data_IF_374760185320
#
_entry.id   IF_374760185320
#
_cell.length_a   1.000
_cell.length_b   1.000
_cell.length_c   1.000
_cell.angle_alpha   90.00
_cell.angle_beta   90.00
_cell.angle_gamma   90.00
#
_symmetry.space_group_name_H-M   'P 1'
#
loop_
_entity.id
_entity.type
_entity.pdbx_description
1 polymer ?
#
# COMPACT_ATOMS: atom_id res chain seq x y z
N UNK A 1 6.54 11.46 9.13
CA UNK A 1 5.67 9.97 9.58
C UNK A 1 4.56 11.07 10.34
N UNK A 2 5.11 11.17 11.40
CA UNK A 2 3.40 11.58 12.42
C UNK A 2 2.80 12.36 11.52
N UNK A 3 3.09 13.27 10.37
CA UNK A 3 2.07 14.08 9.93
C UNK A 3 1.56 12.87 8.84
N UNK A 4 2.05 12.17 8.20
CA UNK A 4 0.99 11.40 6.97
C UNK A 4 0.53 9.96 8.36
N UNK A 5 1.07 9.63 9.09
CA UNK A 5 -0.16 8.94 10.31
C UNK A 5 -1.21 9.57 10.24
N UNK A 6 -1.17 11.37 11.14
CA UNK A 6 -2.48 11.85 11.13
C UNK A 6 -3.41 11.83 9.86
N UNK A 7 -3.01 12.02 8.56
CA UNK A 7 -3.53 12.05 7.38
C UNK A 7 -4.10 10.76 7.57
N UNK A 8 -3.48 9.79 7.42
CA UNK A 8 -4.44 8.33 7.31
C UNK A 8 -5.63 8.20 8.27
N UNK A 9 -5.03 8.84 9.72
CA UNK A 9 -5.91 8.87 10.64
C UNK A 9 -7.34 10.02 10.51
N UNK A 10 -6.88 10.93 9.84
CA UNK A 10 -8.11 11.82 9.13
C UNK A 10 -9.05 11.00 8.22
N UNK A 11 -8.43 10.37 7.37
CA UNK A 11 -9.45 9.52 6.47
C UNK A 11 -10.03 8.40 7.28
N UNK A 12 -9.36 7.77 8.10
CA UNK A 12 -10.27 6.75 9.46
C UNK A 12 -11.44 7.40 10.02
N UNK A 13 -11.47 8.38 10.32
CA UNK A 13 -12.75 9.27 10.50
C UNK A 13 -13.76 9.46 9.52
N UNK A 14 -13.48 9.54 8.40
CA UNK A 14 -14.27 10.15 7.55
C UNK A 14 -14.96 8.95 6.51
N UNK A 15 -14.03 8.09 6.76
CA UNK A 15 -14.29 7.08 5.52
C UNK A 15 -15.52 6.47 6.00
N UNK A 16 -16.65 5.93 4.67
CA UNK A 16 -18.02 5.66 5.25
C UNK A 16 -18.46 5.03 3.43
N UNK A 17 -19.58 4.36 3.87
CA UNK A 17 -20.21 3.72 2.53
C UNK A 17 -20.81 5.35 1.98
N UNK A 18 -21.27 5.46 0.48
CA UNK A 18 -21.91 6.67 -0.30
C UNK A 18 -20.34 7.45 -0.44
N UNK A 19 -19.35 7.41 0.43
CA UNK A 19 -18.00 8.09 -0.33
C UNK A 19 -17.62 8.11 -1.14
N UNK A 20 -17.25 8.81 -2.12
CA UNK A 20 -16.58 8.39 -3.40
C UNK A 20 -14.68 8.68 -3.03
N UNK A 21 -13.97 8.47 -3.85
CA UNK A 21 -12.73 8.73 -3.50
C UNK A 21 -12.13 9.77 -3.47
N UNK A 22 -12.69 10.57 -4.40
CA UNK A 22 -11.97 11.72 -4.65
C UNK A 22 -12.07 12.74 -3.29
N UNK A 23 -13.30 12.19 -2.45
CA UNK A 23 -13.47 12.99 -1.19
C UNK A 23 -12.61 12.68 -0.07
N UNK A 24 -11.77 11.31 -0.67
CA UNK A 24 -10.23 10.87 0.27
C UNK A 24 -8.89 11.62 -0.14
N UNK A 25 -9.03 11.92 -1.45
CA UNK A 25 -8.08 12.82 -2.24
C UNK A 25 -8.51 14.24 -1.08
N UNK A 26 -9.46 14.76 -1.38
CA UNK A 26 -9.67 16.13 -0.73
C UNK A 26 -9.43 16.31 0.68
N UNK A 27 -9.53 15.11 1.26
CA UNK A 27 -8.96 14.89 2.81
C UNK A 27 -7.37 15.33 2.96
N UNK A 28 -6.89 14.37 2.34
CA UNK A 28 -5.46 14.22 2.49
C UNK A 28 -4.94 15.33 1.77
N UNK A 29 -5.25 16.15 0.71
CA UNK A 29 -4.77 17.63 0.14
C UNK A 29 -4.99 18.69 1.35
N UNK A 30 -5.94 18.50 2.11
CA UNK A 30 -6.06 19.91 3.06
C UNK A 30 -5.48 19.36 3.86
N UNK A 31 -5.35 18.19 4.64
CA UNK A 31 -4.56 17.40 6.04
C UNK A 31 -3.04 18.04 5.46
N UNK A 32 -2.70 17.90 4.04
CA UNK A 32 -1.21 18.01 4.24
C UNK A 32 -1.01 19.75 3.93
N UNK A 33 -1.83 20.68 3.34
CA UNK A 33 -2.21 21.78 3.73
C UNK A 33 -1.93 22.62 4.93
N UNK A 34 -2.59 21.98 5.71
CA UNK A 34 -3.11 22.15 7.38
C UNK A 34 -1.65 21.75 7.99
N UNK A 35 -0.82 21.04 7.67
CA UNK A 35 0.44 20.62 8.21
C UNK A 35 1.88 21.29 7.51
N UNK A 36 1.55 21.95 6.12
CA UNK A 36 2.70 22.62 6.38
C UNK A 36 3.64 21.01 5.35
N UNK A 37 2.62 20.61 4.82
CA UNK A 37 3.10 19.10 4.37
C UNK A 37 2.95 19.10 2.78
N UNK A 38 4.24 18.16 1.92
CA UNK A 38 3.28 18.23 0.03
C UNK A 38 2.99 16.91 0.08
N UNK A 39 2.02 16.34 -0.60
CA UNK A 39 1.96 15.37 -1.01
C UNK A 39 2.59 14.38 -2.22
N UNK A 40 3.57 13.41 -1.73
CA UNK A 40 4.25 13.50 -2.88
C UNK A 40 4.15 12.72 -4.28
N UNK A 41 2.80 11.97 -4.07
CA UNK A 41 2.33 11.20 -5.39
C UNK A 41 1.76 12.07 -6.36
N UNK A 42 1.05 13.51 -5.92
CA UNK A 42 0.91 14.45 -6.57
C UNK A 42 1.47 15.06 -7.75
N UNK A 43 1.62 14.94 -9.00
CA UNK A 43 2.44 14.46 -10.11
C UNK A 43 3.87 14.17 -10.32
N UNK A 44 3.92 13.24 -9.49
CA UNK A 44 5.00 11.91 -9.73
C UNK A 44 4.77 11.01 -10.67
N UNK A 45 6.06 11.17 -11.59
CA UNK A 45 5.92 10.74 -12.47
C UNK A 45 4.36 10.98 -13.76
N UNK A 46 3.43 12.03 -13.72
CA UNK A 46 2.55 11.92 -14.32
C UNK A 46 1.35 11.60 -13.47
N UNK A 47 1.48 10.99 -12.42
CA UNK A 47 0.42 10.56 -11.01
C UNK A 47 -0.57 12.34 -10.96
N UNK A 48 -1.41 11.91 -11.12
CA UNK A 48 -2.76 13.07 -11.04
C UNK A 48 -3.14 13.35 -9.66
N UNK A 49 -3.06 12.44 -8.78
CA UNK A 49 -3.37 12.69 -7.39
C UNK A 49 -2.87 12.92 -5.91
N UNK A 50 -3.32 13.50 -5.02
CA UNK A 50 -2.23 13.28 -3.82
C UNK A 50 -2.29 11.92 -2.92
N UNK A 51 -2.73 10.84 -3.52
CA UNK A 51 -2.98 9.52 -2.66
C UNK A 51 -3.44 8.74 -3.29
N UNK A 52 -3.09 7.42 -3.19
CA UNK A 52 -3.28 6.16 -4.44
C UNK A 52 -4.84 5.47 -3.36
N UNK A 53 -5.88 5.41 -3.99
CA UNK A 53 -6.69 4.59 -3.41
C UNK A 53 -7.36 3.40 -3.97
N UNK A 54 -7.31 2.28 -3.54
CA UNK A 54 -6.98 0.97 -4.44
C UNK A 54 -8.30 -0.17 -3.85
N UNK A 55 -9.46 -0.35 -4.63
CA UNK A 55 -10.88 -0.99 -4.17
C UNK A 55 -10.58 -1.90 -4.82
N UNK A 56 -10.71 -3.29 -3.82
CA UNK A 56 -11.16 -4.69 -4.05
C UNK A 56 -9.91 -5.25 -5.10
N UNK A 57 -10.17 -5.41 -5.99
CA UNK A 57 -9.20 -6.27 -7.03
C UNK A 57 -8.24 -4.93 -7.48
N UNK A 58 -8.01 -3.98 -7.08
CA UNK A 58 -7.37 -3.01 -7.36
C UNK A 58 -6.21 -3.04 -6.10
N UNK A 59 -4.78 -3.29 -6.92
CA UNK A 59 -3.89 -3.74 -5.94
C UNK A 59 -2.95 -2.60 -5.44
N UNK A 60 -2.74 -1.45 -6.37
CA UNK A 60 -2.49 -0.54 -5.83
C UNK A 60 -2.24 0.36 -7.07
N UNK A 61 -1.84 1.88 -6.61
CA UNK A 61 -1.64 3.26 -7.78
C UNK A 61 -3.31 3.62 -7.84
N UNK A 62 -4.38 2.92 -7.41
CA UNK A 62 -5.58 3.44 -7.72
C UNK A 62 -6.18 4.69 -7.64
N UNK A 63 -6.39 5.69 -8.64
CA UNK A 63 -6.54 7.03 -8.73
C UNK A 63 -8.24 7.56 -8.35
N UNK A 64 -7.74 8.36 -7.78
CA UNK A 64 -8.89 8.90 -6.80
C UNK A 64 -10.17 9.38 -7.72
N UNK A 65 -11.58 8.82 -7.92
CA UNK A 65 -12.03 9.93 -8.78
C UNK A 65 -13.60 10.11 -8.26
N UNK A 66 -14.05 10.94 -8.76
CA UNK A 66 -15.74 11.03 -8.28
C UNK A 66 -17.15 10.00 -8.18
N UNK A 67 -16.54 8.28 -9.65
CA UNK A 67 -17.41 7.67 -10.06
C UNK A 67 -16.98 6.63 -9.14
N UNK A 68 -16.04 6.61 -8.49
CA UNK A 68 -15.28 5.51 -7.53
C UNK A 68 -15.98 5.63 -6.16
N UNK A 69 -17.46 5.12 -6.15
CA UNK A 69 -18.44 5.26 -4.74
C UNK A 69 -18.06 4.17 -3.99
N UNK A 70 -17.48 4.14 -2.85
CA UNK A 70 -17.38 2.99 -1.82
C UNK A 70 -18.66 2.87 -1.36
N UNK A 71 -19.30 0.98 -1.33
CA UNK A 71 -19.78 0.30 -1.06
C UNK A 71 -19.51 -0.43 0.51
N UNK A 72 -20.39 -0.66 1.35
CA UNK A 72 -20.53 -1.53 2.30
C UNK A 72 -19.96 -2.99 1.89
N UNK A 73 -18.62 -3.29 2.80
CA UNK A 73 -18.07 -4.46 2.58
C UNK A 73 -16.72 -4.23 1.44
N UNK A 74 -16.86 -3.55 0.82
CA UNK A 74 -15.54 -3.23 -0.14
C UNK A 74 -14.18 -2.88 0.72
N UNK A 75 -13.01 -3.34 0.33
CA UNK A 75 -11.89 -3.19 0.65
C UNK A 75 -10.99 -2.25 0.15
N UNK A 76 -10.60 -1.35 1.11
CA UNK A 76 -9.79 -0.29 0.36
C UNK A 76 -8.53 0.31 1.00
N UNK A 77 -7.35 0.44 0.10
CA UNK A 77 -6.46 0.69 0.65
C UNK A 77 -6.00 2.20 0.40
N UNK A 78 -5.67 2.64 1.26
CA UNK A 78 -5.38 4.72 1.03
C UNK A 78 -3.63 4.53 1.54
N UNK A 79 -3.09 4.89 0.53
CA UNK A 79 -1.53 4.83 0.47
C UNK A 79 -0.88 6.53 0.04
N UNK A 80 -0.48 6.76 1.29
CA UNK A 80 -0.35 8.18 1.17
C UNK A 80 1.47 8.29 1.74
N UNK A 81 1.97 9.19 0.63
CA UNK A 81 3.23 9.99 0.88
C UNK A 81 3.22 11.08 1.20
N UNK A 82 3.64 11.58 2.17
CA UNK A 82 4.20 13.57 3.01
C UNK A 82 5.86 13.26 2.46
N UNK A 83 5.92 14.67 1.91
CA UNK A 83 7.28 15.23 2.67
C UNK A 83 7.54 16.24 3.11
N UNK A 84 7.59 16.39 4.35
CA UNK A 84 8.06 17.69 5.03
C UNK A 84 9.80 18.04 5.46
N UNK A 85 9.68 19.21 5.38
CA UNK A 85 11.33 19.46 5.48
C UNK A 85 12.46 18.69 4.51
N UNK A 86 11.49 18.48 3.30
CA UNK A 86 12.40 17.81 1.99
C UNK A 86 13.09 16.40 2.75
N UNK A 87 11.96 15.91 3.80
CA UNK A 87 11.83 14.49 4.16
C UNK A 87 10.59 13.33 3.86
N UNK A 88 10.68 12.56 2.76
CA UNK A 88 9.78 11.83 2.83
C UNK A 88 9.27 10.41 3.47
N UNK A 89 7.82 10.53 3.90
CA UNK A 89 7.44 9.57 4.96
C UNK A 89 6.39 9.08 3.95
N UNK A 90 6.39 7.34 3.85
CA UNK A 90 5.52 6.87 3.27
C UNK A 90 4.86 6.16 4.64
N UNK A 91 2.96 5.41 3.98
CA UNK A 91 2.37 4.57 4.71
C UNK A 91 1.33 4.53 3.99
N UNK A 92 0.52 3.14 3.93
CA UNK A 92 -0.55 3.19 3.95
C UNK A 92 -1.49 2.52 4.88
N UNK A 93 -2.93 2.50 4.83
CA UNK A 93 -3.77 1.59 5.42
C UNK A 93 -5.08 1.35 5.10
N UNK A 94 -5.03 -0.41 5.27
CA UNK A 94 -6.92 -0.81 4.73
C UNK A 94 -7.32 -1.03 5.55
N UNK A 95 -8.42 -0.23 5.11
CA UNK A 95 -10.26 -0.11 5.33
C UNK A 95 -10.98 -1.05 4.95
N UNK A 96 -11.88 -1.51 5.60
CA UNK A 96 -13.07 -2.04 5.31
C UNK A 96 -14.27 -1.05 6.10
N UNK A 97 -14.74 -0.94 4.55
CA UNK A 97 -15.63 0.06 4.55
C UNK A 97 -17.11 -0.51 4.75
N UNK A 98 -18.06 0.31 6.25
CA UNK A 98 -19.24 -0.18 7.10
C UNK A 98 -18.37 -1.06 7.91
N UNK A 99 -17.25 -1.22 8.55
CA UNK A 99 -16.76 -2.01 9.36
C UNK A 99 -17.18 -3.58 9.11
N UNK A 100 -17.94 -4.01 8.04
CA UNK A 100 -18.32 -5.65 7.98
C UNK A 100 -17.67 -5.85 5.92
N UNK A 101 -17.40 -6.97 5.95
CA UNK A 101 -17.60 -7.45 4.29
C UNK A 101 -18.14 -8.90 4.51
N UNK A 102 -17.38 -9.85 3.44
CA UNK A 102 -17.66 -11.42 3.36
C UNK A 102 -15.84 -11.80 4.22
N UNK A 103 -16.62 -13.00 4.84
CA UNK A 103 -14.99 -13.73 5.60
C UNK A 103 -13.83 -13.74 4.94
N UNK A 104 -14.23 -13.88 3.62
CA UNK A 104 -12.52 -14.34 2.27
C UNK A 104 -12.17 -12.67 2.43
N UNK A 105 -12.86 -11.90 2.23
CA UNK A 105 -12.37 -10.51 2.48
C UNK A 105 -11.54 -9.79 3.67
N UNK A 106 -12.24 -10.45 4.78
CA UNK A 106 -11.56 -10.33 6.52
C UNK A 106 -10.57 -10.78 6.16
N UNK A 107 -10.46 -12.36 5.88
CA UNK A 107 -9.01 -12.87 6.18
C UNK A 107 -8.01 -12.33 5.05
N UNK A 108 -8.31 -12.23 4.07
CA UNK A 108 -7.50 -11.12 2.90
C UNK A 108 -6.76 -10.03 3.67
N UNK A 109 -7.63 -8.89 4.42
CA UNK A 109 -7.39 -8.23 5.41
C UNK A 109 -6.28 -8.66 6.28
N UNK A 110 -6.73 -9.26 6.98
CA UNK A 110 -6.00 -9.81 7.90
C UNK A 110 -4.55 -10.74 7.76
N UNK A 111 -4.70 -11.43 6.69
CA UNK A 111 -3.49 -12.02 6.11
C UNK A 111 -2.70 -11.06 5.61
N UNK A 112 -3.05 -9.71 5.08
CA UNK A 112 -2.24 -8.89 4.49
C UNK A 112 -1.11 -8.24 5.57
N UNK A 113 -2.06 -8.35 7.13
CA UNK A 113 -1.90 -7.48 7.91
C UNK A 113 -0.57 -8.30 8.84
N UNK A 114 -0.98 -9.79 8.67
CA UNK A 114 0.41 -10.64 9.75
C UNK A 114 1.52 -10.86 8.72
N UNK A 115 1.46 -10.46 7.21
CA UNK A 115 2.40 -10.69 6.37
C UNK A 115 2.98 -9.51 6.75
N UNK A 116 2.75 -8.03 6.78
CA UNK A 116 3.42 -7.23 7.50
C UNK A 116 4.08 -7.17 8.79
N UNK A 117 3.35 -7.79 9.74
CA UNK A 117 4.18 -7.86 11.43
C UNK A 117 4.77 -9.13 10.83
N UNK A 118 4.91 -10.24 10.10
CA UNK A 118 5.89 -11.28 10.09
C UNK A 118 7.39 -10.68 9.46
N UNK A 119 6.85 -9.19 8.29
CA UNK A 119 8.07 -8.83 7.75
C UNK A 119 9.10 -7.71 8.98
N UNK A 120 7.75 -7.41 9.52
CA UNK A 120 8.87 -6.33 10.59
C UNK A 120 9.81 -7.28 11.63
N UNK A 121 8.94 -8.51 12.11
CA UNK A 121 9.75 -9.22 13.12
C UNK A 121 11.16 -9.61 12.41
N UNK A 122 11.44 -10.25 11.20
CA UNK A 122 12.56 -10.79 10.91
C UNK A 122 13.16 -9.23 9.79
N UNK A 123 12.66 -8.18 10.20
CA UNK A 123 13.70 -6.67 9.51
C UNK A 123 14.52 -7.06 10.95
N UNK A 124 15.72 -7.56 11.08
CA UNK A 124 16.73 -6.54 12.12
C UNK A 124 17.66 -6.36 11.79
N UNK A 125 18.38 -5.67 12.50
CA UNK A 125 19.91 -5.22 12.13
C UNK A 125 20.55 -6.88 11.48
N UNK A 126 21.68 -6.77 10.77
CA UNK A 126 22.21 -7.91 9.92
C UNK A 126 21.74 -8.90 9.42
N UNK A 127 20.63 -9.10 9.27
CA UNK A 127 19.39 -9.90 8.85
C UNK A 127 19.55 -8.80 6.90
N UNK A 128 18.69 -10.01 6.21
CA UNK A 128 18.91 -9.50 4.77
C UNK A 128 17.58 -9.49 4.41
N UNK A 129 17.62 -8.67 3.33
CA UNK A 129 16.00 -8.04 2.33
C UNK A 129 15.10 -9.23 2.30
N UNK A 130 15.75 -10.55 1.38
CA UNK A 130 15.36 -12.13 1.29
C UNK A 130 14.53 -12.98 2.62
N UNK A 131 15.18 -12.06 3.67
CA UNK A 131 14.55 -13.09 4.92
C UNK A 131 13.06 -12.16 5.15
N UNK A 132 12.86 -11.16 4.94
CA UNK A 132 11.31 -10.60 4.99
C UNK A 132 10.48 -11.05 3.61
N UNK A 133 10.62 -11.03 2.20
CA UNK A 133 10.22 -11.79 1.50
C UNK A 133 9.85 -13.44 1.33
N UNK A 134 10.77 -13.98 2.28
CA UNK A 134 11.04 -15.29 2.34
C UNK A 134 9.96 -15.70 3.75
N UNK A 135 9.92 -15.02 4.31
CA UNK A 135 9.06 -15.00 5.40
C UNK A 135 7.24 -14.84 5.08
N UNK A 136 7.11 -13.60 4.48
CA UNK A 136 5.73 -13.00 4.23
C UNK A 136 5.18 -14.37 3.11
N UNK A 137 5.87 -14.74 2.22
CA UNK A 137 5.91 -15.84 1.32
C UNK A 137 5.39 -17.31 1.12
N UNK A 138 6.42 -17.41 2.89
CA UNK A 138 5.88 -18.70 3.34
C UNK A 138 4.68 -18.86 3.95
N UNK A 139 4.05 -17.63 4.80
CA UNK A 139 2.68 -16.89 5.10
C UNK A 139 1.93 -17.41 4.47
N UNK A 140 1.75 -16.58 2.75
CA UNK A 140 0.59 -16.80 1.80
C UNK A 140 0.25 -17.78 1.52
N UNK A 141 1.60 -19.09 1.56
CA UNK A 141 1.70 -19.99 0.90
C UNK A 141 0.15 -20.68 1.84
N UNK A 142 0.34 -20.79 2.97
CA UNK A 142 -0.33 -21.67 3.91
C UNK A 142 -2.55 -21.24 3.85
N UNK A 143 -2.59 -20.07 3.32
CA UNK A 143 -3.88 -19.82 2.56
C UNK A 143 -4.03 -19.65 1.22
N UNK A 144 -3.28 -20.40 0.33
CA UNK A 144 -3.21 -20.37 -1.57
C UNK A 144 -3.04 -18.80 -1.81
N UNK A 145 -2.89 -17.88 -1.12
CA UNK A 145 -2.57 -16.57 -1.73
C UNK A 145 -1.16 -16.43 -2.88
N UNK A 146 -1.83 -15.27 -3.60
CA UNK A 146 -0.85 -14.80 -4.35
C UNK A 146 0.29 -13.90 -3.83
N UNK A 147 1.57 -13.59 -3.82
CA UNK A 147 1.94 -12.64 -3.25
C UNK A 147 2.82 -11.88 -4.62
N UNK A 148 2.07 -10.62 -5.23
CA UNK A 148 2.31 -9.98 -6.03
C UNK A 148 4.17 -9.99 -6.11
N UNK A 149 4.51 -9.89 -7.74
CA UNK A 149 6.37 -10.12 -8.03
C UNK A 149 6.64 -9.20 -8.79
N UNK A 150 6.10 -7.70 -9.31
CA UNK A 150 6.71 -6.85 -10.25
C UNK A 150 6.18 -5.16 -9.71
N UNK A 151 6.54 -5.65 -7.97
CA UNK A 151 5.98 -4.68 -7.26
C UNK A 151 6.41 -4.99 -6.32
N UNK A 152 7.75 -3.65 -5.16
CA UNK A 152 7.87 -3.68 -4.65
C UNK A 152 7.63 -2.89 -3.39
N UNK A 153 8.53 -3.00 -2.05
CA UNK A 153 8.65 -2.45 -0.99
C UNK A 153 10.27 -1.72 -1.38
N UNK A 154 10.86 -0.30 -0.77
CA UNK A 154 11.46 0.35 -1.22
C UNK A 154 12.24 1.14 -0.15
N UNK A 155 13.92 2.03 -0.42
CA UNK A 155 13.70 2.81 0.71
C UNK A 155 13.01 4.06 -0.08
N UNK A 156 13.27 4.79 1.76
CA UNK A 156 12.51 6.68 1.42
C UNK A 156 13.06 6.62 2.59
N UNK A 157 13.04 8.33 2.10
CA UNK A 157 13.82 9.49 2.83
C UNK A 157 14.07 10.58 2.13
N UNK A 158 15.02 10.32 1.69
CA UNK A 158 15.21 11.77 0.81
C UNK A 158 14.82 11.82 -0.51
N UNK A 159 14.75 10.75 -1.19
CA UNK A 159 13.92 10.65 -2.32
C UNK A 159 12.86 9.50 -2.13
N UNK A 160 11.51 9.62 -2.54
CA UNK A 160 10.44 9.01 -2.88
C UNK A 160 10.40 7.17 -2.78
N UNK A 161 11.49 7.15 -4.06
CA UNK A 161 11.82 5.45 -4.19
C UNK A 161 13.78 5.42 -4.12
N UNK A 162 14.28 4.84 -2.85
CA UNK A 162 15.43 4.84 -2.48
C UNK A 162 15.65 2.69 -2.66
N UNK A 163 16.82 2.98 -2.59
CA UNK A 163 17.92 1.21 -2.48
C UNK A 163 17.56 1.00 -1.06
N UNK A 164 16.87 0.11 -0.15
CA UNK A 164 16.87 -0.77 -1.21
C UNK A 164 15.59 -1.17 -1.78
N UNK A 165 15.55 -2.07 -2.82
CA UNK A 165 13.76 -2.67 -3.54
C UNK A 165 13.88 -4.30 -2.10
N UNK A 166 12.80 -4.03 -1.92
CA UNK A 166 12.21 -4.62 -0.64
C UNK A 166 11.28 -5.95 -1.23
N UNK A 167 11.51 -6.85 -1.88
CA UNK A 167 10.89 -8.13 -2.41
C UNK A 167 9.78 -8.40 -1.23
N UNK A 168 8.20 -9.06 -1.04
CA UNK A 168 7.82 -9.53 -0.37
C UNK A 168 7.54 -11.04 -0.68
N UNK A 169 8.74 -11.48 -1.53
CA UNK A 169 9.13 -13.22 -1.85
C UNK A 169 10.49 -13.29 -1.92
N UNK A 170 10.89 -14.56 -1.94
CA UNK A 170 12.41 -14.74 -1.75
C UNK A 170 13.19 -15.66 -1.06
N UNK A 171 14.29 -15.48 -0.97
CA UNK A 171 14.85 -16.68 -0.53
C UNK A 171 15.32 -15.61 0.69
N UNK A 172 15.67 -17.00 1.62
CA UNK A 172 16.14 -16.60 3.07
C UNK A 172 17.80 -15.85 3.05
N UNK A 173 18.22 -15.64 3.21
CA UNK A 173 19.61 -14.86 3.20
C UNK A 173 20.22 -14.47 1.92
N UNK A 174 19.36 -13.31 1.29
CA UNK A 174 19.75 -13.33 -0.13
C UNK A 174 19.44 -11.53 -0.03
N UNK A 175 20.02 -11.03 -1.04
CA UNK A 175 19.65 -9.57 -1.47
C UNK A 175 20.38 -8.43 -0.42
N UNK A 176 20.14 -7.27 -0.19
CA UNK A 176 20.83 -6.31 0.57
C UNK A 176 21.14 -6.85 2.19
N UNK A 177 22.10 -6.74 3.00
CA UNK A 177 22.44 -6.74 4.30
C UNK A 177 21.56 -5.46 4.83
N UNK A 178 20.89 -5.65 5.52
CA UNK A 178 19.82 -4.26 6.45
C UNK A 178 21.07 -3.92 7.72
N UNK A 179 21.45 -2.76 7.47
CA UNK A 179 21.93 -2.00 8.75
C UNK A 179 21.38 -1.02 9.03
N UNK A 180 21.80 -0.45 10.71
CA UNK A 180 21.24 0.42 11.79
C UNK A 180 21.78 1.15 10.67
N UNK A 181 20.00 2.12 10.96
CA UNK A 181 20.02 3.95 10.08
C UNK A 181 19.21 3.70 8.74
N UNK A 182 19.13 2.18 7.93
CA UNK A 182 18.13 2.08 6.89
C UNK A 182 17.05 2.04 7.30
N UNK A 183 15.98 3.19 6.34
CA UNK A 183 14.83 3.66 6.30
C UNK A 183 14.14 2.89 5.16
N UNK A 184 13.38 1.85 5.23
CA UNK A 184 12.42 1.48 4.26
C UNK A 184 11.06 1.10 4.39
N UNK A 185 10.36 0.63 3.57
CA UNK A 185 8.71 0.47 3.48
C UNK A 185 9.04 -1.40 3.58
N UNK A 186 7.97 -1.56 4.03
CA UNK A 186 7.24 -3.34 4.09
C UNK A 186 6.02 -2.48 3.45
N UNK A 187 5.34 -2.93 2.66
CA UNK A 187 3.54 -3.02 1.83
C UNK A 187 3.56 -3.99 0.99
N UNK A 188 3.39 -5.61 1.70
CA UNK A 188 3.51 -6.69 1.19
C UNK A 188 2.00 -6.55 0.53
N UNK A 189 2.00 -6.67 -0.80
CA UNK A 189 0.98 -6.61 -2.06
C UNK A 189 0.39 -8.16 -1.79
N UNK A 190 -1.10 -8.70 -1.14
CA UNK A 190 -1.39 -9.79 -1.34
C UNK A 190 -3.03 -10.25 -1.82
N UNK A 191 -2.96 -11.08 -3.41
CA UNK A 191 -4.23 -11.43 -3.66
C UNK A 191 -4.40 -12.71 -3.31
N UNK A 192 -5.75 -12.58 -3.57
CA UNK A 192 -6.84 -13.65 -2.92
C UNK A 192 -6.56 -14.84 -3.72
N UNK A 193 -5.97 -14.68 -5.39
CA UNK A 193 -5.74 -15.33 -6.32
C UNK A 193 -4.12 -15.37 -6.72
N UNK A 194 -4.55 -15.50 -8.11
CA UNK A 194 -2.91 -15.17 -8.66
C UNK A 194 -2.16 -13.86 -8.01
N UNK A 195 -0.83 -14.30 -8.27
CA UNK A 195 0.17 -13.10 -8.21
C UNK A 195 0.42 -12.12 -9.13
N UNK A 196 -0.29 -12.44 -10.55
CA UNK A 196 -0.08 -12.13 -10.98
C UNK A 196 -1.03 -10.77 -11.47
N UNK A 197 -0.24 -9.52 -12.04
CA UNK A 197 -0.82 -8.46 -12.28
C UNK A 197 -0.80 -7.45 -13.35
N UNK A 198 -2.15 -6.74 -13.28
CA UNK A 198 -1.59 -6.11 -14.96
C UNK A 198 -1.90 -4.43 -14.82
N UNK A 199 -1.26 -3.62 -15.42
CA UNK A 199 -2.09 -2.16 -15.61
C UNK A 199 -3.60 -2.20 -16.10
N UNK A 200 -4.38 -1.73 -16.06
CA UNK A 200 -5.62 -1.49 -16.24
C UNK A 200 -5.69 -1.07 -17.00
N UNK A 201 -5.94 -1.55 -18.55
CA UNK A 201 -6.59 -0.92 -19.39
C UNK A 201 -7.22 0.43 -20.09
N UNK A 202 -8.09 -0.19 -19.12
CA UNK A 202 -9.66 1.48 -19.06
C UNK A 202 -8.64 3.01 -18.34
N UNK A 203 -7.80 2.72 -17.57
CA UNK A 203 -6.64 3.67 -16.87
C UNK A 203 -6.01 4.68 -17.27
N UNK A 204 -6.31 5.85 -18.38
CA UNK A 204 -5.44 6.85 -18.92
C UNK A 204 -4.40 7.07 -18.51
N UNK A 205 -3.86 7.33 -17.20
CA UNK A 205 -2.67 7.46 -16.82
C UNK A 205 -1.58 6.68 -16.29
N UNK A 206 -2.23 5.32 -16.71
CA UNK A 206 -1.29 3.99 -16.70
C UNK A 206 -0.74 3.37 -15.50
N UNK A 207 -1.31 3.93 -14.35
CA UNK A 207 -0.96 3.34 -12.93
C UNK A 207 -2.05 2.80 -12.19
N UNK A 208 -3.12 2.08 -12.56
CA UNK A 208 -3.76 1.50 -11.48
C UNK A 208 -3.55 0.19 -11.99
N UNK A 209 -3.22 -0.61 -11.02
CA UNK A 209 -2.84 -1.91 -11.15
C UNK A 209 -3.75 -2.94 -10.38
N UNK A 210 -4.37 -4.06 -11.15
CA UNK A 210 -5.31 -4.78 -11.25
C UNK A 210 -4.54 -6.01 -11.24
N UNK A 211 -5.52 -6.63 -10.39
CA UNK A 211 -5.43 -8.80 -10.32
C UNK A 211 -5.73 -9.45 -11.81
N UNK A 212 -4.94 -10.46 -11.70
CA UNK A 212 -5.30 -10.68 -13.26
C UNK A 212 -5.94 -11.97 -13.38
N UNK A 213 -7.02 -12.31 -12.11
CA UNK A 213 -7.80 -12.80 -12.03
C UNK A 213 -9.12 -12.37 -11.46
N UNK A 214 -9.32 -10.83 -11.26
CA UNK A 214 -10.42 -10.33 -10.97
C UNK A 214 -10.92 -10.23 -8.99
N UNK A 215 -9.64 -11.02 -8.48
CA UNK A 215 -10.08 -11.12 -7.06
C UNK A 215 -9.36 -10.07 -6.13
N UNK A 216 -9.86 -9.72 -5.00
CA UNK A 216 -9.75 -9.02 -3.97
C UNK A 216 -7.74 -8.81 -3.94
N UNK A 217 -7.34 -7.96 -3.46
CA UNK A 217 -5.85 -7.78 -3.29
C UNK A 217 -6.12 -6.99 -2.11
#
# INVERSE_FOLDING_TARGET
GVVNTGCLDAVAEAIRPGMNTQEIDDICMQYCKDHDAIPACLNYEGYPKSVCTSINEVVCHGIPKEEDVLQEGDIVNVDMTTIVDGYYADASRMFIVGGKTTPEKEQLVRVAKECLEIGMEVAKPYSFVGDIGHAIENHCKKYGYGVVRDLCGHGVGLQFHEEPEVLHYGHKGTGMLLVPGMVFTIEPMINMGTWKVFIDADDPYGWEVITGDEKPS
#
